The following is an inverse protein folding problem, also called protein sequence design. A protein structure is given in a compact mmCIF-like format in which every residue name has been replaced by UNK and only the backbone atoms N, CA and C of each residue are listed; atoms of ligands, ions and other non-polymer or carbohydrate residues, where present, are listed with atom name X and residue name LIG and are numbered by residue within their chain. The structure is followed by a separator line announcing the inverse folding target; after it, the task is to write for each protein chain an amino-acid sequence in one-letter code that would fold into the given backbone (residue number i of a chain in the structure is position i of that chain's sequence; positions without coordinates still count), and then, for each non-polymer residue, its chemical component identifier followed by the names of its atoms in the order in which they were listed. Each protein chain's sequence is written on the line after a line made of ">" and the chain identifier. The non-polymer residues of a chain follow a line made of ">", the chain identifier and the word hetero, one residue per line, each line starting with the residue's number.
data_IF_364828109547
#
_entry.id   IF_364828109547
#
_cell.length_a   1.000
_cell.length_b   1.000
_cell.length_c   1.000
_cell.angle_alpha   90.00
_cell.angle_beta   90.00
_cell.angle_gamma   90.00
#
_symmetry.space_group_name_H-M   'P 1'
#
loop_
_entity.id
_entity.type
_entity.pdbx_description
1 polymer ?
#
# COMPACT_ATOMS: atom_id res chain seq x y z
N UNK A 1 10.51 13.92 8.89
CA UNK A 1 12.21 14.26 9.06
C UNK A 1 12.46 15.73 9.51
N UNK A 2 11.89 16.81 9.03
CA UNK A 2 11.76 18.16 9.10
C UNK A 2 11.89 17.90 11.11
N UNK A 3 10.88 17.29 11.93
CA UNK A 3 10.91 17.63 13.21
C UNK A 3 12.04 16.44 13.79
N UNK A 4 12.59 15.67 13.45
CA UNK A 4 13.87 15.18 13.59
C UNK A 4 14.92 15.66 13.56
N UNK A 5 15.41 16.73 12.82
CA UNK A 5 16.36 17.51 12.27
C UNK A 5 16.28 18.84 13.19
N UNK A 6 15.18 19.56 13.40
CA UNK A 6 14.91 20.58 13.96
C UNK A 6 15.30 20.36 15.70
N UNK A 7 14.73 18.78 16.60
CA UNK A 7 15.11 18.62 17.35
C UNK A 7 16.15 17.83 17.71
N UNK A 8 17.07 17.43 17.02
CA UNK A 8 18.85 17.37 16.95
C UNK A 8 18.92 18.65 16.79
N UNK A 9 18.82 19.57 16.42
CA UNK A 9 19.46 21.20 15.84
C UNK A 9 19.75 21.83 17.32
N UNK A 10 17.92 21.32 18.31
CA UNK A 10 17.92 22.64 19.35
C UNK A 10 18.82 21.82 20.50
N UNK A 11 18.92 20.38 20.34
CA UNK A 11 20.17 19.86 21.29
C UNK A 11 21.39 19.81 20.84
N UNK A 12 21.88 19.76 19.73
CA UNK A 12 23.20 20.33 19.05
C UNK A 12 23.78 21.37 19.53
N UNK A 13 23.12 22.47 18.94
CA UNK A 13 23.47 24.01 19.08
C UNK A 13 23.81 24.41 20.87
N UNK A 14 22.92 24.21 21.81
CA UNK A 14 23.31 24.76 22.95
C UNK A 14 24.55 23.86 23.40
N UNK A 15 24.30 22.81 23.27
CA UNK A 15 25.80 21.81 23.89
C UNK A 15 26.95 22.34 23.39
N UNK A 16 27.07 22.32 21.70
CA UNK A 16 28.29 23.41 21.31
C UNK A 16 28.73 24.47 21.69
N UNK A 17 27.68 25.42 22.34
CA UNK A 17 27.96 26.64 22.69
C UNK A 17 28.18 26.59 24.33
N UNK A 18 28.18 25.63 25.35
CA UNK A 18 28.70 25.28 25.86
C UNK A 18 30.34 24.66 25.91
N UNK A 19 30.70 24.91 24.86
CA UNK A 19 32.21 24.57 24.87
C UNK A 19 32.75 26.05 25.74
N UNK A 20 34.04 25.78 26.72
CA UNK A 20 34.70 24.34 26.50
C UNK A 20 34.03 24.12 27.90
N UNK A 21 33.61 22.18 28.28
CA UNK A 21 32.65 21.79 28.84
C UNK A 21 33.64 21.53 30.42
N UNK A 22 34.09 22.41 31.17
CA UNK A 22 34.46 23.05 32.55
C UNK A 22 33.15 22.41 33.12
N UNK A 23 32.31 22.79 33.68
CA UNK A 23 31.21 22.26 34.51
C UNK A 23 30.36 21.07 34.39
N UNK A 24 29.95 20.28 35.78
CA UNK A 24 29.35 19.10 35.95
C UNK A 24 28.14 19.61 34.71
N UNK A 25 27.48 20.93 34.77
CA UNK A 25 26.38 20.75 34.24
C UNK A 25 26.55 21.07 32.55
N UNK A 26 27.13 21.51 32.27
CA UNK A 26 27.82 21.77 30.84
C UNK A 26 28.12 19.74 30.09
N UNK A 27 28.34 19.24 31.36
CA UNK A 27 28.97 17.77 30.80
C UNK A 27 27.34 16.91 30.63
N UNK A 28 26.89 17.24 31.69
CA UNK A 28 25.63 16.80 31.60
C UNK A 28 24.61 17.08 30.03
N UNK A 29 24.59 18.84 29.98
CA UNK A 29 23.97 18.74 28.97
C UNK A 29 24.68 18.08 27.61
N UNK A 30 26.03 17.93 27.13
CA UNK A 30 26.75 17.01 26.59
C UNK A 30 26.21 15.55 26.31
N UNK A 31 25.91 14.91 27.32
CA UNK A 31 25.98 13.86 27.76
C UNK A 31 23.84 14.05 26.96
N UNK A 32 23.48 14.72 27.29
CA UNK A 32 21.43 14.45 27.23
C UNK A 32 21.72 14.71 25.45
N UNK A 33 22.74 15.44 25.17
CA UNK A 33 22.44 15.99 23.78
C UNK A 33 23.31 14.86 23.01
N UNK A 34 23.91 14.42 23.03
CA UNK A 34 24.55 12.70 22.39
C UNK A 34 23.51 11.69 22.47
N UNK A 35 23.00 11.35 23.62
CA UNK A 35 21.85 10.69 24.33
C UNK A 35 20.50 10.91 23.09
N UNK A 36 20.03 12.12 22.77
CA UNK A 36 19.26 12.61 22.23
C UNK A 36 19.04 12.36 20.74
N UNK A 37 20.77 12.68 19.90
CA UNK A 37 20.62 12.68 18.67
C UNK A 37 20.68 10.87 18.22
N UNK A 38 21.34 10.06 19.13
CA UNK A 38 21.78 8.59 18.81
C UNK A 38 19.97 8.26 19.39
N UNK A 39 19.12 8.30 19.99
CA UNK A 39 17.72 7.95 20.31
C UNK A 39 17.01 7.96 19.13
N UNK A 40 16.81 9.87 18.84
CA UNK A 40 16.07 9.76 17.18
C UNK A 40 16.78 9.52 16.11
N UNK A 41 18.08 9.28 16.11
CA UNK A 41 18.60 8.87 14.48
C UNK A 41 18.95 7.01 14.86
N UNK A 42 19.11 6.41 15.52
CA UNK A 42 18.88 5.17 15.53
C UNK A 42 17.82 4.54 14.79
N UNK A 43 18.68 3.76 13.87
CA UNK A 43 17.91 3.08 12.78
C UNK A 43 18.48 1.72 13.07
N UNK A 44 17.11 1.13 12.84
CA UNK A 44 17.28 -0.30 13.45
C UNK A 44 16.13 -0.81 12.58
N UNK A 45 17.07 -2.30 11.86
CA UNK A 45 15.77 -2.88 10.55
C UNK A 45 15.39 -2.37 9.69
N UNK A 46 16.12 -1.08 9.10
CA UNK A 46 15.36 -0.23 8.09
C UNK A 46 13.78 0.60 8.98
N UNK A 47 13.73 1.03 9.92
CA UNK A 47 13.24 1.68 10.71
C UNK A 47 13.53 2.52 11.88
N UNK A 48 13.14 3.76 12.18
CA UNK A 48 13.84 4.63 13.29
C UNK A 48 13.62 3.90 14.53
N UNK A 49 14.03 3.92 15.89
CA UNK A 49 13.74 3.58 17.15
C UNK A 49 12.15 4.28 17.20
N UNK A 50 12.63 5.74 17.29
CA UNK A 50 10.93 6.17 17.55
C UNK A 50 9.91 5.82 16.68
N UNK A 51 10.29 5.09 15.16
CA UNK A 51 8.88 4.93 14.91
C UNK A 51 8.48 3.25 15.08
N UNK A 52 9.25 2.76 15.60
CA UNK A 52 8.89 0.95 16.23
C UNK A 52 8.37 1.57 17.67
N UNK A 53 8.45 2.33 18.58
CA UNK A 53 8.07 2.72 19.62
C UNK A 53 6.43 3.20 19.42
N UNK A 54 6.39 3.91 18.32
CA UNK A 54 5.26 4.69 17.95
C UNK A 54 4.04 3.76 17.69
N UNK A 55 4.76 2.94 16.73
CA UNK A 55 3.86 1.74 16.13
C UNK A 55 3.59 0.76 17.64
N UNK A 56 4.61 0.81 18.02
CA UNK A 56 4.07 -0.07 19.71
C UNK A 56 2.99 0.20 20.48
N UNK A 57 3.20 1.37 20.62
CA UNK A 57 2.35 2.10 21.81
C UNK A 57 0.68 2.66 20.57
N UNK A 58 1.01 2.35 19.89
CA UNK A 58 -0.54 2.26 18.54
C UNK A 58 -1.16 1.14 18.49
N UNK A 59 -0.37 -0.23 18.87
CA UNK A 59 -0.70 -1.37 19.07
C UNK A 59 -1.17 -1.53 20.19
N UNK A 60 -0.57 -1.04 21.38
CA UNK A 60 -1.02 -1.36 22.45
C UNK A 60 -2.77 -0.39 22.93
N UNK A 61 -2.43 0.78 22.68
CA UNK A 61 -3.52 1.73 23.04
C UNK A 61 -5.38 1.32 22.18
N UNK A 62 -5.08 0.24 20.72
CA UNK A 62 -6.24 0.11 20.52
C UNK A 62 -6.69 1.54 19.65
N UNK A 63 -5.40 2.53 19.39
CA UNK A 63 -5.78 3.96 18.95
C UNK A 63 -5.74 3.67 17.47
N UNK A 64 -6.24 2.96 17.13
CA UNK A 64 -6.28 3.27 15.09
C UNK A 64 -7.27 3.42 14.65
N UNK A 65 -7.64 5.19 13.95
CA UNK A 65 -8.10 5.21 13.60
C UNK A 65 -9.39 4.17 12.59
N UNK A 66 -10.37 3.74 13.35
CA UNK A 66 -11.31 3.39 11.90
C UNK A 66 -11.00 3.65 10.68
N UNK A 67 -10.97 2.35 10.24
CA UNK A 67 -10.57 2.06 8.59
C UNK A 67 -12.29 2.35 8.03
N UNK A 68 -12.62 2.50 8.25
CA UNK A 68 -14.14 2.36 7.44
C UNK A 68 -14.99 3.61 7.01
N UNK A 69 -14.58 4.66 7.23
CA UNK A 69 -15.19 5.88 6.66
C UNK A 69 -14.61 5.59 5.50
N UNK A 70 -15.13 4.79 4.20
CA UNK A 70 -15.26 5.28 2.80
C UNK A 70 -14.86 6.96 2.99
N UNK A 71 -14.23 7.35 2.44
CA UNK A 71 -13.59 9.16 2.26
C UNK A 71 -15.15 9.21 1.03
N UNK A 72 -15.82 10.09 1.04
CA UNK A 72 -16.83 10.72 0.31
C UNK A 72 -16.00 11.32 -0.87
N UNK A 73 -14.61 11.55 -0.84
CA UNK A 73 -13.90 12.12 -2.07
C UNK A 73 -13.36 11.44 -2.80
N UNK A 74 -13.39 9.75 -2.71
CA UNK A 74 -13.44 8.67 -3.74
C UNK A 74 -13.92 7.98 -3.78
N UNK A 75 -14.15 7.49 -5.01
CA UNK A 75 -14.94 6.28 -5.74
C UNK A 75 -14.33 5.13 -6.03
N UNK A 76 -14.23 3.93 -5.33
CA UNK A 76 -13.82 2.73 -6.25
C UNK A 76 -14.66 1.80 -6.72
N UNK A 77 -14.41 1.37 -8.18
CA UNK A 77 -15.06 0.26 -8.93
C UNK A 77 -13.98 -0.29 -8.97
N UNK A 78 -14.65 -1.84 -8.89
CA UNK A 78 -13.98 -3.48 -8.97
C UNK A 78 -14.81 -4.03 -9.92
N UNK A 79 -14.05 -4.74 -11.10
CA UNK A 79 -14.08 -5.84 -11.84
C UNK A 79 -13.18 -6.90 -11.62
N UNK A 80 -14.25 -8.13 -11.68
CA UNK A 80 -13.78 -9.35 -11.65
C UNK A 80 -13.23 -9.48 -13.43
N UNK A 81 -11.79 -10.49 -13.36
CA UNK A 81 -11.39 -10.49 -14.84
C UNK A 81 -10.73 -12.06 -15.03
N UNK A 82 -10.87 -12.92 -15.68
CA UNK A 82 -10.58 -14.10 -16.03
C UNK A 82 -9.35 -14.37 -15.82
N UNK A 83 -8.56 -13.51 -16.28
CA UNK A 83 -7.19 -13.51 -16.44
C UNK A 83 -5.97 -11.70 -16.33
N UNK A 84 -4.82 -11.79 -15.96
CA UNK A 84 -3.97 -10.94 -16.33
C UNK A 84 -4.29 -9.63 -17.20
N UNK A 85 -5.01 -8.79 -16.82
CA UNK A 85 -4.83 -8.12 -18.15
C UNK A 85 -3.73 -7.01 -18.45
N UNK A 86 -3.42 -6.37 -19.73
CA UNK A 86 -2.33 -5.88 -19.86
C UNK A 86 -2.07 -4.58 -19.41
N UNK A 87 -1.17 -4.29 -18.54
CA UNK A 87 -0.58 -3.06 -17.86
C UNK A 87 -0.57 -1.92 -18.49
N UNK A 88 0.03 -1.67 -19.96
CA UNK A 88 -0.26 -0.72 -20.89
C UNK A 88 -1.44 -0.33 -20.73
N UNK A 89 -2.11 -1.29 -20.99
CA UNK A 89 -3.87 -0.80 -21.61
C UNK A 89 -4.43 0.20 -20.03
N UNK A 90 -4.11 -0.36 -19.03
CA UNK A 90 -4.66 -0.04 -17.76
C UNK A 90 -3.99 1.20 -17.00
N UNK A 91 -2.38 1.73 -17.67
CA UNK A 91 -2.10 2.57 -17.57
C UNK A 91 -2.62 3.88 -18.43
N UNK A 92 -2.61 3.69 -19.73
CA UNK A 92 -3.70 4.31 -20.43
C UNK A 92 -5.09 4.54 -20.05
N UNK A 93 -5.96 4.05 -19.10
CA UNK A 93 -6.87 4.84 -18.30
C UNK A 93 -6.54 5.96 -16.82
N UNK A 94 -5.09 5.76 -16.59
CA UNK A 94 -4.88 6.35 -15.05
C UNK A 94 -5.19 8.32 -15.85
N UNK A 95 -5.24 8.31 -17.05
CA UNK A 95 -6.06 9.98 -17.60
C UNK A 95 -6.23 9.34 -19.02
N UNK A 96 -7.93 9.50 -19.08
CA UNK A 96 -8.48 9.57 -20.46
C UNK A 96 -9.57 9.86 -20.25
N UNK A 97 -9.97 10.32 -21.62
CA UNK A 97 -11.66 10.77 -21.74
C UNK A 97 -11.97 11.84 -20.65
N UNK A 98 -10.56 12.93 -20.33
CA UNK A 98 -10.78 13.85 -19.47
C UNK A 98 -11.58 13.81 -17.92
N UNK A 99 -11.00 12.73 -17.87
CA UNK A 99 -10.92 11.93 -16.61
C UNK A 99 -9.49 11.19 -15.89
N UNK A 100 -9.31 11.60 -14.84
CA UNK A 100 -7.68 11.34 -14.40
C UNK A 100 -8.10 10.57 -12.98
N UNK A 101 -7.96 9.20 -12.85
CA UNK A 101 -8.15 8.25 -12.10
C UNK A 101 -6.74 8.86 -10.63
N UNK A 102 -7.03 8.41 -9.56
CA UNK A 102 -6.44 8.15 -8.39
C UNK A 102 -5.33 7.41 -9.06
N UNK A 103 -6.03 5.53 -9.40
CA UNK A 103 -5.02 4.88 -8.97
C UNK A 103 -5.90 3.98 -9.80
N UNK A 104 -5.26 3.18 -10.69
CA UNK A 104 -5.94 1.73 -11.13
C UNK A 104 -5.05 0.32 -10.60
N UNK A 105 -5.67 -0.69 -10.03
CA UNK A 105 -5.21 -1.61 -9.75
C UNK A 105 -5.74 -2.49 -10.00
N UNK A 106 -4.47 -4.03 -10.23
CA UNK A 106 -4.62 -4.82 -10.51
C UNK A 106 -4.58 -6.25 -8.92
N UNK A 107 -5.50 -6.39 -8.50
CA UNK A 107 -5.71 -7.71 -7.33
C UNK A 107 -5.49 -8.99 -7.77
N UNK A 108 -4.89 -9.99 -7.63
CA UNK A 108 -4.59 -11.73 -7.39
C UNK A 108 -4.34 -11.95 -6.49
N UNK A 109 -5.89 -13.11 -5.76
CA UNK A 109 -5.63 -14.34 -4.92
C UNK A 109 -5.76 -15.53 -5.35
N UNK A 110 -4.27 -15.90 -5.04
CA UNK A 110 -4.16 -17.88 -5.39
C UNK A 110 -4.26 -18.21 -4.15
N UNK A 111 -5.47 -19.08 -4.18
CA UNK A 111 -5.47 -20.28 -3.02
C UNK A 111 -5.71 -21.67 -3.95
N UNK A 112 -4.40 -22.28 -3.56
CA UNK A 112 -3.83 -23.34 -3.74
C UNK A 112 -3.56 -23.12 -5.72
N UNK A 113 -4.16 -24.10 -6.58
CA UNK A 113 -4.28 -23.92 -8.02
C UNK A 113 -5.41 -22.51 -8.50
N UNK A 114 -6.72 -22.19 -7.85
CA UNK A 114 -6.55 -21.22 -7.82
C UNK A 114 -6.67 -19.75 -8.17
N UNK A 115 -6.94 -18.69 -9.17
CA UNK A 115 -6.30 -17.74 -9.06
C UNK A 115 -7.43 -17.11 -9.60
N UNK A 116 -8.01 -15.73 -8.78
CA UNK A 116 -8.70 -14.92 -9.25
C UNK A 116 -8.04 -13.46 -8.98
N UNK A 117 -8.53 -12.72 -10.19
CA UNK A 117 -8.27 -11.23 -10.71
C UNK A 117 -9.18 -10.38 -10.46
N UNK A 118 -9.08 -9.13 -9.72
CA UNK A 118 -9.73 -8.22 -9.88
C UNK A 118 -8.78 -6.99 -10.70
N UNK A 119 -9.65 -6.00 -11.21
CA UNK A 119 -9.24 -4.54 -11.15
C UNK A 119 -9.87 -3.89 -10.55
N UNK A 120 -9.31 -2.92 -10.21
CA UNK A 120 -10.03 -1.88 -9.61
C UNK A 120 -10.04 -0.35 -9.74
N UNK A 121 -10.60 0.25 -10.15
CA UNK A 121 -10.25 1.92 -10.62
C UNK A 121 -10.67 2.57 -9.65
N UNK A 122 -9.89 3.37 -9.14
CA UNK A 122 -10.30 4.90 -7.78
C UNK A 122 -10.05 5.95 -8.45
N UNK A 123 -11.51 6.57 -8.47
CA UNK A 123 -11.73 8.02 -9.01
C UNK A 123 -11.59 8.98 -7.49
N UNK A 124 -10.70 10.05 -7.79
CA UNK A 124 -10.80 10.96 -6.43
C UNK A 124 -11.16 12.51 -6.93
N UNK A 125 -12.12 12.73 -6.36
CA UNK A 125 -12.84 14.11 -6.64
C UNK A 125 -12.27 15.20 -6.81
N UNK A 126 -10.85 15.53 -5.79
CA UNK A 126 -10.43 16.69 -6.02
C UNK A 126 -9.75 17.18 -7.53
N UNK A 127 -8.88 15.84 -8.00
CA UNK A 127 -8.32 15.93 -9.47
C UNK A 127 -9.47 15.75 -10.69
N UNK A 128 -10.72 16.08 -10.29
CA UNK A 128 -11.51 15.77 -11.28
C UNK A 128 -12.56 17.16 -10.89
N UNK A 129 -11.84 17.61 -10.29
CA UNK A 129 -13.84 18.79 -9.84
C UNK A 129 -14.59 19.71 -10.95
N UNK A 130 -13.48 19.99 -11.92
CA UNK A 130 -13.69 20.53 -13.51
C UNK A 130 -15.30 19.77 -14.06
N UNK A 131 -14.66 18.16 -14.00
CA UNK A 131 -15.30 17.18 -15.06
C UNK A 131 -16.34 16.91 -14.06
N UNK A 132 -16.48 16.86 -12.91
CA UNK A 132 -17.56 16.15 -12.07
C UNK A 132 -18.84 17.72 -11.97
N UNK A 133 -18.41 18.41 -11.85
CA UNK A 133 -19.20 19.66 -11.99
C UNK A 133 -19.65 19.92 -13.21
N UNK A 134 -18.93 19.92 -14.70
CA UNK A 134 -19.77 19.80 -15.92
C UNK A 134 -20.75 18.70 -16.10
N UNK A 135 -20.89 17.91 -15.03
CA UNK A 135 -21.42 16.70 -15.56
C UNK A 135 -22.92 16.76 -14.34
N UNK A 136 -22.84 17.72 -13.14
CA UNK A 136 -23.92 18.07 -12.18
C UNK A 136 -23.29 18.73 -11.16
N UNK A 137 -24.41 19.57 -10.38
CA UNK A 137 -23.74 20.27 -9.24
C UNK A 137 -23.91 19.70 -8.23
N UNK A 138 -24.57 18.17 -8.17
CA UNK A 138 -24.20 17.27 -7.05
C UNK A 138 -23.07 16.43 -7.43
N UNK A 139 -22.41 16.89 -8.22
CA UNK A 139 -20.99 16.46 -8.26
C UNK A 139 -20.89 14.28 -8.32
N UNK A 140 -21.27 14.04 -9.26
CA UNK A 140 -21.39 12.27 -9.33
C UNK A 140 -20.34 11.56 -9.98
N UNK A 141 -19.88 11.71 -8.50
CA UNK A 141 -18.39 11.18 -8.41
C UNK A 141 -18.69 9.45 -8.86
N UNK A 142 -19.38 8.63 -8.18
CA UNK A 142 -19.32 6.72 -7.87
C UNK A 142 -20.32 6.75 -9.34
N UNK A 143 -20.85 7.90 -9.81
CA UNK A 143 -21.23 7.16 -11.05
C UNK A 143 -20.52 7.35 -12.86
N UNK A 144 -19.17 8.26 -12.42
CA UNK A 144 -18.58 8.84 -13.34
C UNK A 144 -16.91 7.47 -12.96
N UNK A 145 -17.12 6.87 -12.27
CA UNK A 145 -16.13 6.21 -11.92
C UNK A 145 -16.90 4.59 -12.35
N UNK A 146 -18.33 4.41 -12.09
CA UNK A 146 -19.05 3.53 -12.96
C UNK A 146 -18.60 3.36 -14.15
N UNK A 147 -18.97 4.55 -14.72
CA UNK A 147 -19.00 4.60 -16.55
C UNK A 147 -17.86 4.69 -17.09
N UNK A 148 -16.09 5.04 -16.09
CA UNK A 148 -15.06 4.86 -16.66
C UNK A 148 -14.83 3.46 -16.15
N UNK A 149 -14.90 2.92 -15.07
CA UNK A 149 -14.96 1.42 -15.04
C UNK A 149 -15.81 0.20 -16.11
N UNK A 150 -17.10 0.50 -16.56
CA UNK A 150 -17.97 0.30 -17.90
C UNK A 150 -16.82 0.24 -19.18
N UNK A 151 -16.21 1.65 -19.25
CA UNK A 151 -15.42 1.51 -20.86
C UNK A 151 -14.09 0.85 -20.26
N UNK A 152 -13.84 0.95 -18.91
CA UNK A 152 -12.53 -0.12 -19.37
C UNK A 152 -13.08 -1.22 -19.67
N UNK A 153 -14.02 -2.17 -18.79
CA UNK A 153 -14.96 -3.38 -19.24
C UNK A 153 -15.22 -3.83 -20.32
N UNK A 154 -15.57 -2.75 -21.05
CA UNK A 154 -15.80 -2.82 -22.39
C UNK A 154 -14.64 -3.00 -23.55
N UNK A 155 -13.80 -2.33 -23.35
CA UNK A 155 -12.58 -2.05 -24.22
C UNK A 155 -11.82 -3.48 -23.82
N UNK A 156 -11.89 -4.12 -22.57
CA UNK A 156 -11.22 -5.60 -22.42
C UNK A 156 -12.10 -6.65 -22.68
N UNK A 157 -13.38 -6.34 -23.18
CA UNK A 157 -14.41 -7.35 -23.84
C UNK A 157 -14.44 -7.18 -24.92
N UNK A 158 -13.58 -6.33 -25.79
CA UNK A 158 -13.76 -6.06 -27.25
C UNK A 158 -12.37 -6.80 -27.59
N UNK A 159 -11.22 -6.82 -26.91
CA UNK A 159 -10.06 -7.68 -26.70
C UNK A 159 -9.89 -8.80 -25.99
N UNK A 160 -11.05 -9.72 -26.06
CA UNK A 160 -11.80 -10.91 -25.61
C UNK A 160 -11.29 -11.02 -23.74
N UNK A 161 -10.97 -10.48 -23.38
CA UNK A 161 -11.37 -10.86 -21.78
C UNK A 161 -12.83 -11.07 -21.36
N UNK A 162 -13.10 -11.77 -20.15
CA UNK A 162 -14.10 -12.08 -19.51
C UNK A 162 -13.85 -10.89 -18.61
N UNK A 163 -14.91 -9.87 -18.61
CA UNK A 163 -14.88 -8.96 -16.96
C UNK A 163 -16.62 -8.84 -16.70
N UNK A 164 -16.63 -9.19 -15.70
CA UNK A 164 -17.86 -8.62 -14.66
C UNK A 164 -17.50 -7.65 -13.61
N UNK A 165 -18.21 -6.81 -12.95
CA UNK A 165 -18.39 -6.22 -12.06
C UNK A 165 -18.68 -6.92 -10.87
N UNK A 166 -17.78 -6.47 -9.71
CA UNK A 166 -17.87 -7.44 -7.97
C UNK A 166 -17.72 -6.34 -7.12
N UNK A 167 -19.53 -6.19 -6.87
CA UNK A 167 -19.73 -5.39 -5.74
C UNK A 167 -19.34 -5.92 -4.21
N UNK A 168 -18.58 -7.34 -4.11
CA UNK A 168 -18.36 -7.86 -3.00
C UNK A 168 -17.23 -8.86 -2.82
N UNK A 169 -16.14 -8.25 -3.01
CA UNK A 169 -14.71 -9.34 -3.46
C UNK A 169 -14.49 -9.86 -2.00
N UNK A 170 -13.88 -10.66 -2.10
CA UNK A 170 -13.37 -11.39 -0.51
C UNK A 170 -12.76 -10.39 0.13
N UNK A 171 -13.04 -10.85 1.76
CA UNK A 171 -12.40 -9.67 2.86
C UNK A 171 -11.49 -10.94 3.07
N UNK A 172 -10.17 -9.80 3.38
CA UNK A 172 -8.78 -10.38 3.51
C UNK A 172 -8.39 -10.74 4.95
N UNK A 173 -9.12 -9.58 5.69
CA UNK A 173 -9.04 -9.66 7.41
C UNK A 173 -10.37 -10.07 7.50
N UNK A 174 -10.54 -11.39 8.20
CA UNK A 174 -11.97 -11.48 9.47
C UNK A 174 -12.05 -10.79 10.45
N UNK A 175 -13.49 -10.53 10.97
CA UNK A 175 -14.54 -9.57 11.47
C UNK A 175 -13.43 -9.86 12.92
N UNK A 176 -12.88 -11.20 13.81
CA UNK A 176 -12.31 -11.43 14.78
C UNK A 176 -10.64 -10.93 14.94
N UNK A 177 -10.28 -10.62 13.97
CA UNK A 177 -8.96 -10.07 13.49
C UNK A 177 -8.32 -9.54 15.12
N UNK A 178 -6.81 -10.24 15.06
CA UNK A 178 -6.02 -9.77 16.23
C UNK A 178 -4.72 -8.91 15.70
N UNK A 179 -4.08 -7.76 15.45
CA UNK A 179 -3.09 -7.40 15.30
C UNK A 179 -2.21 -7.62 15.72
N UNK A 180 -0.71 -8.19 15.44
CA UNK A 180 0.72 -8.39 16.18
C UNK A 180 1.57 -7.63 15.45
N UNK A 181 2.22 -7.84 16.01
CA UNK A 181 3.97 -6.81 15.10
C UNK A 181 4.01 -7.07 14.53
N UNK A 182 3.90 -8.54 13.89
CA UNK A 182 4.19 -9.77 13.06
C UNK A 182 3.35 -9.78 11.49
N UNK A 183 2.25 -9.89 11.86
CA UNK A 183 1.10 -9.93 11.51
C UNK A 183 -0.34 -10.14 11.94
N UNK A 184 -1.72 -10.08 11.03
CA UNK A 184 -2.51 -10.20 12.07
C UNK A 184 -2.97 -11.81 11.70
N UNK A 185 -3.84 -12.21 13.62
CA UNK A 185 -4.57 -13.07 13.57
C UNK A 185 -5.81 -13.15 13.34
N UNK A 186 -6.41 -13.95 12.61
CA UNK A 186 -8.28 -13.89 12.68
C UNK A 186 -8.25 -15.73 12.68
N UNK A 187 -9.54 -15.99 12.54
CA UNK A 187 -9.89 -17.46 12.69
C UNK A 187 -9.28 -18.25 11.47
N UNK A 188 -8.87 -18.38 10.79
CA UNK A 188 -8.60 -18.52 9.54
C UNK A 188 -6.71 -18.51 10.07
N UNK A 189 -6.18 -18.49 10.80
CA UNK A 189 -4.49 -18.64 11.08
C UNK A 189 -3.99 -17.18 11.12
N UNK A 190 -2.98 -17.16 10.67
CA UNK A 190 -2.15 -15.47 9.98
C UNK A 190 -1.53 -15.37 8.92
N UNK A 191 -2.25 -13.92 9.29
CA UNK A 191 -1.64 -12.91 7.46
C UNK A 191 -0.95 -11.88 7.78
N UNK A 192 0.10 -12.25 7.12
CA UNK A 192 1.06 -10.93 6.96
C UNK A 192 1.20 -9.93 6.01
N UNK A 193 1.19 -8.80 5.89
CA UNK A 193 1.31 -7.36 4.93
C UNK A 193 2.67 -7.50 4.49
N UNK A 194 3.22 -7.10 3.51
CA UNK A 194 4.65 -7.35 2.84
C UNK A 194 4.32 -6.29 1.75
N UNK A 195 5.29 -4.75 1.59
CA UNK A 195 5.54 -3.82 0.72
C UNK A 195 6.12 -5.29 -0.66
N UNK A 196 6.87 -4.48 -1.61
CA UNK A 196 7.28 -5.20 -2.88
C UNK A 196 8.52 -4.02 -2.90
N UNK A 197 9.80 -4.89 -3.15
CA UNK A 197 10.95 -3.36 -4.21
C UNK A 197 10.72 -3.48 -5.47
N UNK A 198 10.35 -1.73 -5.28
CA UNK A 198 10.48 -1.84 -6.85
C UNK A 198 11.17 -2.59 -8.05
N UNK A 199 12.51 -2.55 -7.20
CA UNK A 199 14.16 -2.80 -8.59
C UNK A 199 13.36 -4.22 -8.59
N UNK A 200 12.93 -4.88 -7.62
CA UNK A 200 13.03 -6.43 -7.89
C UNK A 200 11.25 -7.51 -8.05
N UNK A 201 10.27 -5.97 -8.61
CA UNK A 201 8.96 -6.35 -8.63
C UNK A 201 8.60 -7.52 -9.57
N UNK A 202 9.30 -8.08 -10.36
CA UNK A 202 8.63 -8.93 -11.57
C UNK A 202 9.29 -10.26 -11.08
N UNK A 203 10.51 -10.57 -10.79
CA UNK A 203 11.15 -11.57 -9.54
C UNK A 203 10.21 -11.64 -8.59
N UNK A 204 10.20 -10.84 -7.74
CA UNK A 204 9.67 -11.36 -6.64
C UNK A 204 8.33 -11.58 -6.53
N UNK A 205 7.08 -10.92 -7.69
CA UNK A 205 5.80 -11.68 -8.07
C UNK A 205 6.08 -13.06 -8.62
N UNK A 206 6.78 -13.23 -9.52
CA UNK A 206 7.21 -14.64 -9.56
C UNK A 206 7.39 -15.81 -8.31
N UNK A 207 8.35 -15.17 -7.62
CA UNK A 207 8.87 -16.72 -6.66
C UNK A 207 7.78 -16.44 -6.06
N UNK A 208 6.74 -15.13 -5.34
CA UNK A 208 5.02 -15.42 -4.69
C UNK A 208 4.83 -16.72 -4.96
N UNK A 209 4.92 -17.17 -6.47
CA UNK A 209 3.98 -18.58 -6.37
C UNK A 209 4.33 -19.29 -5.81
N UNK A 210 5.35 -19.62 -5.67
CA UNK A 210 5.71 -20.89 -4.73
C UNK A 210 5.69 -20.57 -3.66
N UNK A 211 5.48 -19.74 -2.82
CA UNK A 211 5.30 -19.52 -1.49
C UNK A 211 4.33 -20.40 -0.50
N UNK A 212 5.00 -21.32 0.54
CA UNK A 212 3.90 -22.42 0.84
C UNK A 212 2.86 -21.34 1.95
N UNK A 213 2.11 -21.28 1.17
CA UNK A 213 1.01 -20.23 1.54
C UNK A 213 -0.31 -20.37 1.95
N UNK A 214 -1.24 -21.15 2.38
CA UNK A 214 -2.33 -21.52 1.83
C UNK A 214 -3.26 -20.39 1.00
N UNK A 215 -2.98 -19.07 1.43
CA UNK A 215 -3.53 -17.82 0.46
C UNK A 215 -2.77 -16.82 0.36
N UNK A 216 -2.36 -16.43 -1.03
CA UNK A 216 -1.18 -15.04 -1.56
C UNK A 216 -2.37 -14.33 -2.48
N UNK A 217 -2.07 -13.02 -1.29
CA UNK A 217 -2.69 -11.87 -2.27
C UNK A 217 -1.68 -10.56 -2.80
N UNK A 218 -1.69 -10.50 -3.77
CA UNK A 218 -0.68 -9.67 -4.64
C UNK A 218 -1.46 -8.15 -5.13
N UNK A 219 -1.15 -7.41 -5.36
CA UNK A 219 -1.84 -6.13 -5.75
C UNK A 219 -0.13 -5.13 -6.17
N UNK A 220 -1.03 -4.79 -7.25
CA UNK A 220 0.01 -3.52 -8.55
C UNK A 220 -1.07 -2.79 -8.82
N UNK A 221 -0.60 -1.35 -8.29
CA UNK A 221 -1.00 -0.23 -8.20
C UNK A 221 -0.32 0.26 -8.95
N UNK A 222 -0.91 1.36 -10.20
CA UNK A 222 -0.57 2.05 -10.99
C UNK A 222 -0.66 3.64 -10.83
N UNK A 223 -0.36 4.27 -10.66
CA UNK A 223 -1.05 5.61 -10.35
C UNK A 223 0.35 6.80 -11.38
N UNK A 224 -0.45 8.20 -11.19
CA UNK A 224 0.42 9.10 -12.09
C UNK A 224 -0.29 9.14 -12.68
N UNK A 225 0.33 9.60 -14.39
CA UNK A 225 -0.62 10.18 -15.61
C UNK A 225 0.18 9.18 -16.15
N UNK A 226 -1.12 9.03 -17.54
CA UNK A 226 -0.76 8.51 -18.42
C UNK A 226 0.74 8.69 -19.23
N UNK A 227 1.40 9.35 -19.26
CA UNK A 227 2.30 9.61 -19.50
C UNK A 227 3.94 9.28 -18.89
N UNK A 228 3.37 9.62 -17.67
CA UNK A 228 4.50 9.40 -16.70
C UNK A 228 3.72 8.35 -15.30
N UNK A 229 3.72 7.13 -15.63
CA UNK A 229 3.01 6.15 -14.86
C UNK A 229 4.08 5.71 -14.04
N UNK A 230 3.75 5.44 -12.61
CA UNK A 230 4.24 4.76 -11.44
C UNK A 230 3.65 3.84 -11.28
N UNK A 231 4.16 2.89 -10.41
CA UNK A 231 4.30 1.60 -9.57
C UNK A 231 4.48 1.40 -8.50
N UNK A 232 3.50 0.59 -8.00
CA UNK A 232 3.70 0.49 -6.78
C UNK A 232 3.10 -1.29 -6.88
N UNK A 233 3.98 -2.19 -5.58
CA UNK A 233 3.41 -3.42 -5.28
C UNK A 233 3.09 -3.98 -3.99
N UNK A 234 2.14 -4.76 -3.93
CA UNK A 234 2.32 -5.32 -2.32
C UNK A 234 1.64 -6.56 -2.34
N UNK A 235 1.53 -7.59 -1.10
CA UNK A 235 1.44 -8.79 -0.84
C UNK A 235 0.84 -8.62 0.18
N UNK A 236 0.18 -9.76 0.69
CA UNK A 236 -0.45 -10.54 2.10
C UNK A 236 -0.23 -12.34 1.36
N UNK A 237 0.27 -12.77 2.62
CA UNK A 237 0.38 -14.16 2.65
C UNK A 237 -0.02 -14.75 3.83
N UNK A 238 -1.21 -15.53 3.82
CA UNK A 238 -1.88 -16.36 4.56
C UNK A 238 -1.11 -17.69 4.99
N UNK A 239 -1.08 -17.94 6.64
CA UNK A 239 0.15 -19.12 6.89
C UNK A 239 -0.57 -19.58 8.02
N UNK A 240 -0.42 -21.13 8.64
CA UNK A 240 -0.86 -21.29 9.73
C UNK A 240 0.04 -20.79 10.83
N UNK A 241 1.03 -20.73 10.69
CA UNK A 241 1.95 -21.05 11.36
C UNK A 241 2.53 -18.74 11.55
N UNK A 242 2.52 -18.66 12.95
CA UNK A 242 2.91 -16.89 13.07
C UNK A 242 4.51 -16.55 11.85
N UNK A 243 3.97 -15.24 11.47
CA UNK A 243 4.42 -14.91 10.24
C UNK A 243 6.32 -14.76 11.09
N UNK A 244 7.02 -15.20 10.61
CA UNK A 244 8.80 -15.18 10.86
C UNK A 244 9.53 -13.71 11.51
N UNK A 245 10.14 -13.52 11.36
CA UNK A 245 10.95 -12.28 12.06
C UNK A 245 11.46 -11.54 10.75
N UNK A 246 11.88 -12.56 9.18
CA UNK A 246 12.49 -11.99 8.22
C UNK A 246 11.29 -12.22 7.34
N UNK A 247 11.65 -11.77 6.26
CA UNK A 247 10.48 -11.79 5.63
C UNK A 247 10.87 -13.33 4.13
N UNK A 248 10.01 -13.93 3.90
CA UNK A 248 9.82 -15.49 3.22
C UNK A 248 10.95 -15.46 2.22
N UNK A 249 10.81 -14.32 1.60
CA UNK A 249 11.86 -13.71 0.34
C UNK A 249 12.44 -12.47 -0.24
N UNK A 250 13.27 -12.80 -0.62
CA UNK A 250 14.15 -11.31 -1.14
C UNK A 250 12.90 -10.41 -2.00
N UNK A 251 13.14 -8.95 -1.83
CA UNK A 251 12.45 -8.09 -2.16
C UNK A 251 11.29 -7.86 -1.47
N UNK A 252 10.71 -8.65 -0.62
CA UNK A 252 9.73 -8.31 0.82
C UNK A 252 10.16 -7.62 1.79
N UNK A 253 9.34 -6.45 1.93
CA UNK A 253 9.59 -5.79 3.44
C UNK A 253 8.39 -6.16 4.00
N UNK A 254 8.27 -6.38 5.38
CA UNK A 254 7.36 -6.62 6.11
C UNK A 254 6.71 -5.33 6.37
N UNK A 255 5.55 -5.03 7.04
CA UNK A 255 5.22 -3.90 7.32
C UNK A 255 4.51 -3.96 8.50
N UNK A 256 5.41 -4.59 9.58
CA UNK A 256 5.73 -4.36 11.06
C UNK A 256 4.83 -3.43 11.94
N UNK A 257 3.99 -4.14 12.54
CA UNK A 257 2.96 -2.79 13.72
C UNK A 257 2.09 -2.03 12.35
N UNK A 258 1.97 -2.22 10.97
CA UNK A 258 0.65 -0.97 10.39
C UNK A 258 -0.03 -2.84 9.89
N UNK A 259 0.22 -3.42 9.43
CA UNK A 259 -0.30 -4.61 8.91
C UNK A 259 -2.14 -5.03 8.41
N UNK A 260 -3.09 -4.14 10.09
CA UNK A 260 -4.03 -3.99 9.68
C UNK A 260 -4.23 -3.27 8.48
N UNK A 261 -3.59 -1.74 8.40
CA UNK A 261 -3.86 -0.72 7.90
C UNK A 261 -3.37 -1.23 6.59
N UNK A 262 -2.26 -1.72 6.34
CA UNK A 262 -1.74 -2.36 4.93
C UNK A 262 -2.70 -3.71 4.06
N UNK A 263 -3.45 -4.45 4.88
CA UNK A 263 -3.75 -5.32 4.64
C UNK A 263 -5.19 -4.84 4.05
N UNK A 264 -5.88 -4.02 5.05
CA UNK A 264 -7.08 -2.97 4.49
C UNK A 264 -6.73 -1.72 3.28
N UNK A 265 -5.61 -1.64 2.99
CA UNK A 265 -5.22 -0.72 1.96
C UNK A 265 -5.06 -1.81 0.87
N UNK A 266 -4.64 -2.89 0.92
CA UNK A 266 -4.60 -4.42 0.06
C UNK A 266 -6.04 -4.26 -1.00
N UNK A 267 -6.87 -4.56 -0.05
CA UNK A 267 -8.25 -4.93 -0.76
C UNK A 267 -9.07 -4.41 -1.95
N UNK A 268 -9.21 -4.79 -2.79
CA UNK A 268 -9.64 -4.28 -4.00
C UNK A 268 -10.60 -3.29 -3.93
N UNK A 269 -11.52 -3.25 -2.99
CA UNK A 269 -12.41 -2.28 -3.05
C UNK A 269 -11.75 -0.96 -2.08
N UNK A 270 -10.57 -0.92 -1.55
CA UNK A 270 -9.74 0.36 -1.08
C UNK A 270 -9.69 1.12 -1.80
N UNK A 271 -10.41 2.47 -1.66
CA UNK A 271 -9.57 3.84 -2.03
C UNK A 271 -8.39 4.25 -1.75
N UNK A 272 -7.49 3.20 -0.38
CA UNK A 272 -6.53 3.79 -0.14
C UNK A 272 -5.22 3.48 -0.93
N UNK A 273 -4.08 3.81 -1.73
CA UNK A 273 -3.25 3.51 -1.79
C UNK A 273 -2.25 2.40 -0.88
N UNK A 274 -1.25 1.86 -1.70
CA UNK A 274 -0.41 0.95 -1.33
C UNK A 274 0.68 1.37 -0.45
N UNK A 275 1.40 1.08 0.67
CA UNK A 275 2.30 1.92 1.42
C UNK A 275 3.81 1.61 0.97
N UNK A 276 3.82 0.48 -0.41
CA UNK A 276 4.95 0.50 -0.97
C UNK A 276 5.33 2.08 -1.70
N UNK A 277 6.59 2.41 -2.00
CA UNK A 277 6.66 3.95 -2.21
C UNK A 277 6.88 3.22 -4.29
N UNK A 278 5.98 4.41 -4.75
CA UNK A 278 5.87 4.21 -6.31
C UNK A 278 7.07 4.60 -6.84
N UNK A 279 7.46 3.46 -8.25
CA UNK A 279 8.46 3.56 -8.94
C UNK A 279 8.03 4.21 -10.34
N UNK A 280 8.74 5.04 -11.24
CA UNK A 280 8.32 5.21 -12.53
C UNK A 280 8.67 3.67 -13.88
N UNK A 281 7.69 4.04 -14.13
CA UNK A 281 7.51 2.91 -15.31
C UNK A 281 6.36 1.98 -15.00
N UNK A 282 5.84 1.54 -15.98
CA UNK A 282 4.63 0.10 -16.38
C UNK A 282 5.65 -1.20 -15.68
N UNK A 283 5.13 -1.79 -15.28
CA UNK A 283 5.31 -3.21 -14.77
C UNK A 283 5.76 -3.75 -15.83
N UNK A 284 6.87 -4.25 -15.98
CA UNK A 284 7.41 -5.56 -16.92
C UNK A 284 7.02 -6.90 -16.10
N UNK A 285 5.58 -7.42 -15.90
CA UNK A 285 4.81 -8.79 -15.49
C UNK A 285 5.13 -9.17 -16.93
N UNK A 286 6.34 -9.69 -16.75
CA UNK A 286 6.24 -11.55 -17.78
C UNK A 286 4.85 -11.77 -18.45
N UNK A 287 4.55 -11.34 -20.17
CA UNK A 287 3.67 -11.72 -20.69
C UNK A 287 2.84 -12.95 -20.39
N UNK A 288 2.04 -13.68 -19.47
CA UNK A 288 1.34 -14.98 -19.28
C UNK A 288 0.70 -14.67 -20.96
N UNK A 289 1.46 -15.63 -21.77
CA UNK A 289 1.33 -16.17 -23.29
C UNK A 289 0.01 -17.18 -23.14
N UNK A 290 -1.43 -16.80 -23.18
CA UNK A 290 -2.29 -17.55 -23.05
C UNK A 290 -1.76 -18.91 -23.65
N UNK A 291 -1.67 -20.35 -23.25
CA UNK A 291 -1.47 -21.19 -23.91
C UNK A 291 -3.08 -22.03 -23.56
#
# INVERSE_FOLDING_TARGET
>A
MIVRLTLAALFVIPAVMAYPWQTTGERWLLGAAVAAVVILFAWWRGLFVTTIVARRIALLTGRRRSADARSGEYATVVLRVDSEPPYPLLAGYLDRYGIRLDKVRVTHRDLGDSRSTWVSLTLGAADNIAALTARSARIPLRDTAHLAARRLADHLRELGWQVSFDESPPVLIGDDAKETWRGVSDGRGHLAAYRVAAGTLAETLDALRSVDAAEVWTAVELTGTRAHPETAAACALRTDQRPGAKAPIPGLTAERGLHRVALTALSPESDRRLSAQPAPGIPRVPELSRT
#
